data_IF_858234119455
#
_entry.id   IF_858234119455
#
_cell.length_a   1.000
_cell.length_b   1.000
_cell.length_c   1.000
_cell.angle_alpha   90.00
_cell.angle_beta   90.00
_cell.angle_gamma   90.00
#
_symmetry.space_group_name_H-M   'P 1'
#
loop_
_entity.id
_entity.type
_entity.pdbx_description
1 polymer ?
#
# COMPACT_ATOMS: atom_id res chain seq x y z
N UNK A 1 -9.18 -0.71 16.37
CA UNK A 1 -9.54 -0.64 14.99
C UNK A 1 -8.30 0.17 14.61
N UNK A 2 -7.87 -0.51 13.16
CA UNK A 2 -6.60 0.28 12.66
C UNK A 2 -7.20 1.86 11.94
N UNK A 3 -6.66 2.56 12.08
CA UNK A 3 -6.60 4.10 11.60
C UNK A 3 -5.52 4.27 10.02
N UNK A 4 -6.28 5.38 9.69
CA UNK A 4 -5.09 5.63 8.44
C UNK A 4 -4.18 6.29 9.11
N UNK A 5 -2.94 6.31 8.09
CA UNK A 5 -2.46 7.06 8.48
C UNK A 5 -1.12 7.20 7.61
N UNK A 6 -0.27 8.01 7.45
CA UNK A 6 0.73 8.40 6.48
C UNK A 6 2.07 7.22 6.72
N UNK A 7 2.75 6.40 6.35
CA UNK A 7 3.83 5.67 7.03
C UNK A 7 5.06 5.75 5.58
N UNK A 8 6.40 5.23 5.87
CA UNK A 8 7.25 4.85 4.62
C UNK A 8 7.06 3.49 4.93
N UNK A 9 7.84 2.60 3.44
CA UNK A 9 8.19 1.59 3.07
C UNK A 9 9.52 1.64 3.55
N UNK A 10 9.99 0.54 3.92
CA UNK A 10 11.58 0.46 4.70
C UNK A 10 11.72 -0.94 3.86
N UNK A 11 10.71 -1.58 3.43
CA UNK A 11 11.46 -3.40 2.41
C UNK A 11 10.81 -3.47 1.69
N UNK A 12 10.86 -4.69 1.28
CA UNK A 12 9.90 -5.01 -0.09
C UNK A 12 8.94 -5.96 0.89
N UNK A 13 9.32 -6.95 1.68
CA UNK A 13 7.70 -7.57 2.78
C UNK A 13 7.13 -6.91 3.29
N UNK A 14 8.00 -5.99 4.24
CA UNK A 14 6.89 -5.03 5.04
C UNK A 14 5.91 -4.11 4.24
N UNK A 15 6.61 -3.84 3.21
CA UNK A 15 5.67 -2.56 1.84
C UNK A 15 4.67 -3.37 1.90
N UNK A 16 4.65 -4.56 1.55
CA UNK A 16 3.24 -5.23 1.13
C UNK A 16 2.27 -5.38 2.53
N UNK A 17 2.95 -5.62 3.71
CA UNK A 17 1.95 -5.96 4.93
C UNK A 17 1.58 -4.11 5.24
N UNK A 18 2.24 -3.51 5.05
CA UNK A 18 1.76 -1.79 5.12
C UNK A 18 0.20 -1.85 4.37
N UNK A 19 0.49 -2.10 3.18
CA UNK A 19 -0.56 -2.00 2.13
C UNK A 19 -1.26 -2.81 2.57
N UNK A 20 -1.75 -4.11 2.99
CA UNK A 20 -2.66 -5.18 3.53
C UNK A 20 -3.33 -4.30 4.92
N UNK A 21 -2.53 -3.84 5.72
CA UNK A 21 -3.03 -3.08 6.72
C UNK A 21 -3.88 -2.05 6.55
N UNK A 22 -3.60 -0.82 5.39
CA UNK A 22 -3.88 0.03 5.07
C UNK A 22 -5.36 -0.39 4.72
N UNK A 23 -5.34 -1.37 4.06
CA UNK A 23 -6.70 -1.60 3.29
C UNK A 23 -7.83 -1.93 4.68
N UNK A 24 -6.75 -2.83 5.72
CA UNK A 24 -8.21 -2.80 7.08
C UNK A 24 -8.41 -1.90 8.21
N UNK A 25 -7.94 -0.43 7.11
CA UNK A 25 -7.42 0.21 8.07
C UNK A 25 -8.99 1.27 8.09
N UNK A 26 -9.44 2.16 8.94
CA UNK A 26 -10.86 3.00 9.68
C UNK A 26 -9.58 4.86 8.72
N UNK A 27 -10.26 4.93 7.51
CA UNK A 27 -9.93 6.23 6.98
C UNK A 27 -9.31 6.25 5.84
N UNK A 28 -8.28 7.40 5.38
CA UNK A 28 -6.84 6.90 4.14
C UNK A 28 -5.71 6.67 4.94
N UNK A 29 -4.80 5.90 4.38
CA UNK A 29 -4.06 5.69 4.38
C UNK A 29 -2.64 6.17 2.76
N UNK A 30 -1.78 6.62 3.62
CA UNK A 30 -0.25 6.93 2.36
C UNK A 30 0.83 6.21 2.45
N UNK A 31 1.40 5.49 2.03
CA UNK A 31 2.81 4.83 2.20
C UNK A 31 3.47 4.99 0.95
N UNK A 32 4.14 6.03 1.79
CA UNK A 32 5.56 6.97 0.94
C UNK A 32 6.75 5.25 0.42
N UNK A 33 7.57 5.76 -0.57
CA UNK A 33 8.82 5.14 -0.82
C UNK A 33 8.83 3.86 -0.85
N UNK A 34 7.86 3.55 -1.82
CA UNK A 34 7.01 2.07 -2.59
C UNK A 34 7.98 1.39 -3.34
N UNK A 35 9.21 2.12 -3.89
CA UNK A 35 10.04 1.59 -4.83
C UNK A 35 10.63 0.46 -4.11
N UNK A 36 10.76 -0.20 -2.87
CA UNK A 36 10.79 -1.35 -2.63
C UNK A 36 10.01 -2.60 -2.91
N UNK A 37 8.94 -2.14 -2.90
CA UNK A 37 7.21 -3.06 -3.28
C UNK A 37 7.32 -3.22 -4.96
N UNK A 38 8.12 -2.27 -5.62
CA UNK A 38 8.08 -2.91 -6.91
C UNK A 38 8.65 -3.48 -7.25
N UNK A 39 9.89 -4.27 -6.35
CA UNK A 39 11.04 -4.83 -6.76
C UNK A 39 10.67 -6.31 -6.64
N UNK A 40 9.27 -6.36 -5.94
CA UNK A 40 8.60 -7.97 -5.60
C UNK A 40 7.11 -7.52 -5.91
N UNK A 41 6.46 -6.94 -5.73
CA UNK A 41 5.07 -6.46 -6.66
C UNK A 41 4.80 -5.71 -7.29
N UNK A 42 4.97 -6.27 -9.18
CA UNK A 42 4.54 -5.36 -10.20
C UNK A 42 3.28 -4.92 -10.08
N UNK A 43 2.80 -3.91 -9.88
CA UNK A 43 1.45 -2.90 -10.23
C UNK A 43 0.36 -3.60 -9.08
N UNK A 44 1.03 -3.94 -7.91
CA UNK A 44 -0.12 -4.74 -6.93
C UNK A 44 -1.51 -3.70 -6.72
N UNK A 45 -1.39 -2.32 -6.96
CA UNK A 45 -2.70 -1.22 -6.92
C UNK A 45 -3.79 -1.96 -7.37
N UNK A 46 -3.33 -2.33 -8.70
CA UNK A 46 -4.13 -3.16 -10.16
C UNK A 46 -4.33 -4.55 -9.64
N UNK A 47 -3.94 -5.08 -9.20
CA UNK A 47 -3.98 -6.40 -8.99
C UNK A 47 -4.76 -6.92 -7.72
N UNK A 48 -4.86 -6.14 -6.77
CA UNK A 48 -5.41 -5.61 -5.65
C UNK A 48 -6.56 -5.04 -5.78
N UNK A 49 -6.80 -3.68 -6.29
CA UNK A 49 -8.02 -3.30 -7.20
C UNK A 49 -8.40 -3.88 -7.81
N UNK A 50 -8.51 -4.67 -8.51
CA UNK A 50 -9.60 -5.77 -9.34
C UNK A 50 -10.58 -6.57 -7.99
N UNK A 51 -10.06 -6.46 -6.86
CA UNK A 51 -11.02 -7.40 -5.68
C UNK A 51 -11.78 -6.47 -5.16
N UNK A 52 -12.17 -4.99 -5.35
CA UNK A 52 -12.79 -4.18 -4.91
C UNK A 52 -12.31 -2.40 -4.09
N UNK A 53 -10.64 -2.96 -3.81
CA UNK A 53 -10.61 -1.71 -2.63
C UNK A 53 -9.55 -0.72 -3.49
N UNK A 54 -9.82 0.38 -3.21
CA UNK A 54 -9.63 1.52 -3.73
C UNK A 54 -7.89 1.79 -3.40
N UNK A 55 -7.28 1.66 -4.56
CA UNK A 55 -5.62 2.15 -4.81
C UNK A 55 -5.36 2.84 -5.52
N UNK A 56 -4.85 4.04 -5.16
CA UNK A 56 -4.38 4.71 -6.43
C UNK A 56 -2.83 5.16 -6.59
N UNK A 57 -2.14 5.21 -7.01
CA UNK A 57 -0.85 5.17 -7.08
C UNK A 57 -0.48 6.35 -7.85
N UNK A 58 0.38 7.44 -6.88
CA UNK A 58 1.01 8.77 -7.13
C UNK A 58 2.44 8.32 -7.68
N UNK A 59 2.67 8.89 -8.83
CA UNK A 59 3.94 9.48 -9.27
C UNK A 59 4.33 10.93 -9.02
N UNK A 60 5.43 10.92 -8.34
CA UNK A 60 5.98 12.12 -7.84
C UNK A 60 7.35 11.88 -9.17
#
# INVERSE_FOLDING_TARGET
KFKGAQVMASDLRASVSLVLAALCAEGMSEINRVYHLDRGYEKIENTLGKLGPSIKRHKY
#
